data_IF_428381056177
#
_entry.id   IF_428381056177
#
_cell.length_a   1.000
_cell.length_b   1.000
_cell.length_c   1.000
_cell.angle_alpha   90.00
_cell.angle_beta   90.00
_cell.angle_gamma   90.00
#
_symmetry.space_group_name_H-M   'P 1'
#
loop_
_entity.id
_entity.type
_entity.pdbx_description
1 polymer ?
#
# COMPACT_ATOMS: atom_id res chain seq x y z
N UNK A 1 9.75 37.77 -11.11
CA UNK A 1 9.74 36.71 -9.90
C UNK A 1 8.12 36.48 -9.78
N UNK A 2 7.29 37.60 -9.40
CA UNK A 2 6.43 38.16 -8.84
C UNK A 2 5.38 37.05 -10.24
N UNK A 3 5.55 36.86 -11.59
CA UNK A 3 4.78 36.44 -12.53
C UNK A 3 4.95 34.88 -12.34
N UNK A 4 6.14 34.64 -11.83
CA UNK A 4 6.44 32.64 -12.10
C UNK A 4 6.21 32.22 -10.40
N UNK A 5 5.85 33.35 -9.47
CA UNK A 5 5.90 32.35 -8.20
C UNK A 5 3.78 32.69 -8.14
N UNK A 6 3.12 33.44 -8.80
CA UNK A 6 2.25 33.07 -9.56
C UNK A 6 0.77 32.00 -9.83
N UNK A 7 1.98 31.63 -11.06
CA UNK A 7 2.00 30.68 -11.80
C UNK A 7 1.89 29.24 -11.07
N UNK A 8 3.12 29.48 -10.06
CA UNK A 8 3.35 27.76 -9.41
C UNK A 8 1.65 28.06 -8.36
N UNK A 9 1.65 29.23 -8.09
CA UNK A 9 0.85 28.70 -6.58
C UNK A 9 -0.76 28.40 -7.52
N UNK A 10 -1.23 29.04 -8.47
CA UNK A 10 -2.42 28.46 -9.21
C UNK A 10 -2.14 27.08 -9.97
N UNK A 11 -0.89 26.64 -10.54
CA UNK A 11 -1.18 25.51 -10.44
C UNK A 11 -0.98 24.40 -9.50
N UNK A 12 -0.57 24.64 -8.52
CA UNK A 12 -0.87 23.87 -7.21
C UNK A 12 -2.90 23.48 -7.08
N UNK A 13 -3.32 24.41 -7.42
CA UNK A 13 -4.54 24.29 -7.07
C UNK A 13 -5.37 23.84 -8.20
N UNK A 14 -4.51 23.36 -9.57
CA UNK A 14 -5.30 22.60 -10.70
C UNK A 14 -4.92 20.83 -10.52
N UNK A 15 -4.32 20.77 -8.85
CA UNK A 15 -4.05 19.29 -8.58
C UNK A 15 -5.26 19.19 -7.49
N UNK A 16 -5.88 19.84 -7.19
CA UNK A 16 -6.88 19.89 -6.01
C UNK A 16 -8.09 19.08 -6.50
N UNK A 17 -8.18 17.73 -5.98
CA UNK A 17 -9.37 17.02 -6.19
C UNK A 17 -10.76 16.88 -5.31
N UNK A 18 -10.51 17.38 -4.48
CA UNK A 18 -11.74 17.43 -3.29
C UNK A 18 -11.49 16.91 -2.03
N UNK A 19 -12.11 17.16 -1.10
CA UNK A 19 -12.02 16.38 0.31
C UNK A 19 -10.79 16.52 1.02
N UNK A 20 -10.10 17.17 0.61
CA UNK A 20 -8.30 17.34 0.98
C UNK A 20 -7.57 16.77 0.30
N UNK A 21 -8.31 16.36 -0.49
CA UNK A 21 -6.82 15.60 -1.68
C UNK A 21 -6.35 16.36 -2.49
N UNK A 22 -4.96 15.92 -3.24
CA UNK A 22 -4.73 16.21 -4.23
C UNK A 22 -3.95 15.02 -5.15
N UNK A 23 -3.68 15.27 -5.97
CA UNK A 23 -2.93 14.15 -7.18
C UNK A 23 -1.49 15.17 -7.22
N UNK A 24 -0.50 14.23 -7.38
CA UNK A 24 0.92 14.86 -7.62
C UNK A 24 1.11 14.58 -9.21
N UNK A 25 1.10 15.91 -9.30
CA UNK A 25 1.37 16.57 -10.97
C UNK A 25 0.13 16.01 -11.64
N UNK A 26 0.99 16.31 -13.66
CA UNK A 26 0.04 15.60 -14.21
C UNK A 26 -0.13 14.04 -14.15
N UNK A 27 0.79 13.30 -13.41
CA UNK A 27 0.76 11.62 -13.34
C UNK A 27 -0.08 11.06 -12.70
N UNK A 28 -1.42 12.02 -11.88
CA UNK A 28 -2.21 11.64 -11.45
C UNK A 28 -2.29 10.26 -10.06
N UNK A 29 -0.94 10.73 -9.92
CA UNK A 29 -0.13 9.74 -8.24
C UNK A 29 -1.14 10.58 -7.02
N UNK A 30 -1.82 9.24 -6.07
CA UNK A 30 -2.15 10.07 -5.54
C UNK A 30 -1.30 8.63 -3.91
N UNK A 31 -0.36 9.25 -3.58
CA UNK A 31 0.43 8.55 -2.75
C UNK A 31 0.76 9.10 -1.59
N UNK A 32 1.69 8.45 -0.78
CA UNK A 32 1.94 9.58 0.63
C UNK A 32 3.10 11.01 0.02
N UNK A 33 2.97 11.66 -1.41
CA UNK A 33 3.10 12.78 -1.78
C UNK A 33 2.71 13.55 -1.06
N UNK A 34 1.04 13.44 -0.57
CA UNK A 34 0.14 14.13 -0.96
C UNK A 34 0.25 14.46 0.55
N UNK A 35 0.43 13.81 1.37
CA UNK A 35 0.59 14.01 3.08
C UNK A 35 2.07 14.49 3.21
N UNK A 36 3.40 13.92 3.01
CA UNK A 36 4.58 14.48 3.21
C UNK A 36 5.28 15.97 2.62
N UNK A 37 4.41 16.03 1.22
CA UNK A 37 4.50 17.26 0.29
C UNK A 37 3.65 18.30 0.56
N UNK A 38 2.63 17.44 -0.75
CA UNK A 38 1.90 18.78 -0.35
C UNK A 38 1.23 19.76 0.43
N UNK A 39 0.30 18.10 1.69
CA UNK A 39 0.04 19.10 2.77
C UNK A 39 1.04 19.27 3.65
N UNK A 40 1.98 19.19 3.71
CA UNK A 40 3.61 19.54 4.93
C UNK A 40 3.74 20.64 4.58
N UNK A 41 4.00 21.17 3.05
CA UNK A 41 5.06 22.30 2.92
C UNK A 41 3.92 23.35 2.46
N UNK A 42 2.21 23.24 2.81
CA UNK A 42 1.15 23.77 2.37
C UNK A 42 0.59 24.61 4.03
N UNK A 43 1.08 23.65 5.13
CA UNK A 43 1.29 23.84 6.21
C UNK A 43 1.89 24.81 6.45
N UNK A 44 3.36 24.39 5.66
CA UNK A 44 4.50 25.27 6.65
C UNK A 44 4.40 26.72 6.40
N UNK A 45 3.63 26.94 4.83
CA UNK A 45 3.20 28.12 3.90
C UNK A 45 2.24 28.86 4.72
N UNK A 46 1.52 27.89 5.51
CA UNK A 46 0.11 28.53 6.19
C UNK A 46 0.77 28.99 7.47
N UNK A 47 1.92 28.47 8.29
CA UNK A 47 2.45 28.73 8.97
C UNK A 47 3.33 29.96 9.24
N UNK A 48 3.97 30.62 7.95
CA UNK A 48 5.19 31.64 7.62
C UNK A 48 3.92 32.56 7.35
N UNK A 49 2.95 32.63 6.35
CA UNK A 49 2.43 33.36 5.75
C UNK A 49 1.10 34.07 6.04
N UNK A 50 0.43 33.35 7.47
CA UNK A 50 -0.63 33.52 7.86
C UNK A 50 -0.52 35.22 8.08
N UNK A 51 -0.47 36.25 8.13
CA UNK A 51 -0.49 37.34 8.06
C UNK A 51 -0.50 38.07 6.94
N UNK A 52 0.49 37.81 6.10
CA UNK A 52 0.87 38.20 4.49
C UNK A 52 -0.38 37.71 3.61
N UNK A 53 -1.06 36.23 3.72
CA UNK A 53 -1.61 35.41 2.70
C UNK A 53 -2.72 34.67 3.28
N UNK A 54 -3.70 35.49 4.58
CA UNK A 54 -4.85 34.98 5.61
C UNK A 54 -5.40 34.16 4.54
N UNK A 55 -5.93 34.07 3.62
CA UNK A 55 -7.26 33.49 3.03
C UNK A 55 -6.77 32.11 2.43
N UNK A 56 -5.46 32.34 1.65
CA UNK A 56 -4.26 31.04 1.08
C UNK A 56 -4.01 30.40 2.40
N UNK A 57 -3.36 30.60 3.76
CA UNK A 57 -3.46 29.96 4.48
C UNK A 57 -4.44 29.28 5.55
N UNK A 58 -5.77 29.81 5.49
CA UNK A 58 -7.17 29.19 6.07
C UNK A 58 -7.31 28.16 5.02
N UNK A 59 -7.06 28.56 3.67
CA UNK A 59 -7.72 27.76 2.84
C UNK A 59 -6.93 25.68 3.15
N UNK A 60 -5.45 26.49 3.38
CA UNK A 60 -4.59 25.39 3.06
C UNK A 60 -5.08 24.52 4.63
N UNK A 61 -5.39 25.11 5.58
CA UNK A 61 -5.70 24.48 6.86
C UNK A 61 -6.71 23.64 6.79
N UNK A 62 -7.83 24.38 5.86
CA UNK A 62 -9.15 23.85 5.99
C UNK A 62 -8.82 22.42 5.19
N UNK A 63 -8.16 22.41 3.93
CA UNK A 63 -8.25 20.86 3.17
C UNK A 63 -7.23 19.92 3.92
N UNK A 64 -6.36 20.34 4.95
CA UNK A 64 -5.31 19.37 5.57
C UNK A 64 -6.60 18.87 6.51
N UNK A 65 -7.14 19.33 7.02
CA UNK A 65 -8.41 19.16 8.53
C UNK A 65 -9.39 18.14 7.47
N UNK A 66 -9.87 18.28 6.35
CA UNK A 66 -10.41 17.17 5.34
C UNK A 66 -9.89 15.97 5.31
N UNK A 67 -8.44 16.10 4.64
CA UNK A 67 -7.16 15.30 4.12
C UNK A 67 -7.19 14.25 5.55
N UNK A 68 -6.90 14.60 6.84
CA UNK A 68 -6.80 13.97 7.76
C UNK A 68 -7.75 13.25 8.08
N UNK A 69 -8.82 12.94 8.43
CA UNK A 69 -10.35 12.01 8.45
C UNK A 69 -10.43 11.15 7.36
N UNK A 70 -10.01 10.98 6.46
CA UNK A 70 -9.40 9.58 5.63
C UNK A 70 -7.76 9.05 5.75
N UNK A 71 -6.99 9.82 5.82
CA UNK A 71 -5.32 9.82 5.80
C UNK A 71 -5.29 8.87 6.75
N UNK A 72 -5.77 9.23 8.31
CA UNK A 72 -5.61 7.88 9.12
C UNK A 72 -5.99 6.61 9.18
N UNK A 73 -6.98 6.24 8.33
CA UNK A 73 -7.04 5.17 8.29
C UNK A 73 -5.84 4.33 7.06
N UNK A 74 -4.41 5.15 6.80
CA UNK A 74 -3.53 4.52 6.27
C UNK A 74 -2.32 3.76 7.34
N UNK A 75 -2.90 4.04 8.45
CA UNK A 75 -2.07 3.68 10.06
C UNK A 75 -2.81 2.32 11.02
N UNK A 76 -2.10 1.77 10.94
CA UNK A 76 -2.42 0.73 12.03
C UNK A 76 -2.89 1.36 13.59
N UNK A 77 -3.10 0.52 14.47
CA UNK A 77 -2.95 0.25 16.10
C UNK A 77 -1.65 0.87 16.61
N UNK A 78 -0.43 -0.49 15.75
CA UNK A 78 0.58 -0.70 16.31
C UNK A 78 1.52 0.82 15.58
N UNK A 79 1.25 1.55 14.60
CA UNK A 79 1.59 2.87 13.85
C UNK A 79 1.85 2.42 12.84
N UNK A 80 1.73 1.18 12.68
CA UNK A 80 2.46 0.62 10.76
C UNK A 80 1.56 1.57 9.70
N UNK A 81 2.10 2.28 8.72
CA UNK A 81 1.60 2.80 7.57
C UNK A 81 1.48 1.39 6.45
N UNK A 82 0.08 1.56 5.60
CA UNK A 82 0.41 0.73 4.50
C UNK A 82 1.36 0.93 3.20
N UNK A 83 1.98 -0.16 2.71
CA UNK A 83 3.57 0.29 2.35
C UNK A 83 2.82 0.74 0.77
N UNK A 84 2.43 1.76 0.07
CA UNK A 84 1.72 1.59 -0.70
C UNK A 84 2.52 3.08 -1.61
N UNK A 85 2.91 3.23 -2.55
CA UNK A 85 3.04 3.83 -3.59
C UNK A 85 4.77 3.77 -3.43
N UNK A 86 5.23 5.07 -3.99
CA UNK A 86 6.99 5.15 -4.31
C UNK A 86 7.31 5.86 -2.98
N UNK A 87 9.23 5.75 -3.00
CA UNK A 87 9.52 6.57 -2.19
C UNK A 87 9.57 5.91 -0.41
N UNK A 88 8.98 4.63 -0.60
CA UNK A 88 8.62 3.89 1.07
C UNK A 88 10.30 4.05 1.48
N UNK A 89 11.23 4.29 1.22
CA UNK A 89 13.03 4.51 1.78
C UNK A 89 12.57 5.66 2.84
N UNK A 90 11.35 7.05 2.69
CA UNK A 90 11.24 7.83 3.25
C UNK A 90 10.68 7.94 4.75
N UNK A 91 10.21 6.12 5.13
CA UNK A 91 9.76 5.89 6.27
C UNK A 91 9.24 6.65 7.21
N UNK A 92 9.51 7.55 8.16
CA UNK A 92 8.87 8.32 9.34
C UNK A 92 8.16 9.71 8.59
N UNK A 93 8.34 10.01 7.28
CA UNK A 93 7.54 10.45 6.66
C UNK A 93 6.60 10.50 6.14
N UNK A 94 6.18 9.27 6.65
CA UNK A 94 4.63 8.97 6.33
C UNK A 94 3.50 9.42 7.43
N UNK A 95 4.22 9.33 8.51
CA UNK A 95 3.49 10.51 9.43
C UNK A 95 4.10 11.81 9.83
N UNK A 96 4.40 12.25 8.98
CA UNK A 96 4.97 13.87 9.29
C UNK A 96 4.01 14.78 9.22
N UNK A 97 3.13 14.36 8.31
CA UNK A 97 1.30 15.57 8.33
C UNK A 97 0.87 15.87 9.54
N UNK A 98 1.11 14.65 10.29
CA UNK A 98 0.28 14.99 11.57
C UNK A 98 0.89 16.07 12.44
N UNK A 99 2.31 15.73 12.48
CA UNK A 99 3.79 16.61 12.88
C UNK A 99 3.53 18.04 12.67
N UNK A 100 3.86 18.13 11.20
CA UNK A 100 3.42 19.91 10.58
C UNK A 100 1.69 19.98 11.03
N UNK A 101 0.56 19.27 11.38
CA UNK A 101 -0.61 19.67 11.84
C UNK A 101 -0.33 20.52 12.82
N UNK A 102 0.26 19.71 13.88
CA UNK A 102 0.47 20.32 15.61
C UNK A 102 1.37 21.90 15.66
N UNK A 103 1.76 22.02 14.27
CA UNK A 103 3.24 23.21 14.29
C UNK A 103 2.10 24.22 13.62
N UNK A 104 1.13 23.88 12.96
CA UNK A 104 0.03 24.90 12.13
C UNK A 104 -0.85 25.17 13.20
N UNK A 105 -0.71 24.52 14.37
CA UNK A 105 -1.90 24.78 15.02
C UNK A 105 -3.50 24.08 15.02
N UNK A 106 -3.17 23.32 14.52
CA UNK A 106 -4.19 22.11 13.68
C UNK A 106 -4.19 20.92 14.74
N UNK A 107 -5.47 20.53 14.53
CA UNK A 107 -5.73 19.32 15.47
C UNK A 107 -7.41 18.26 14.89
N UNK A 108 -6.95 18.06 13.87
CA UNK A 108 -7.59 17.16 13.28
C UNK A 108 -7.95 15.94 13.63
N UNK A 109 -7.36 15.87 14.83
CA UNK A 109 -7.61 14.58 16.28
C UNK A 109 -7.06 15.12 17.68
N UNK A 110 -7.93 14.53 18.54
CA UNK A 110 -6.85 15.12 20.08
C UNK A 110 -5.61 15.34 20.14
N UNK A 111 -4.49 15.76 20.46
CA UNK A 111 -3.08 15.74 20.51
C UNK A 111 -2.83 14.68 21.43
N UNK A 112 -3.20 13.99 22.40
CA UNK A 112 -2.78 12.54 22.80
C UNK A 112 -2.86 11.65 21.85
N UNK A 113 -4.26 11.43 21.10
CA UNK A 113 -4.05 10.58 19.75
C UNK A 113 -2.64 10.59 18.53
N UNK A 114 -2.74 12.26 17.69
CA UNK A 114 -1.54 12.50 17.00
C UNK A 114 -0.03 12.57 17.65
N UNK A 115 0.08 12.29 19.06
CA UNK A 115 1.59 12.20 19.62
C UNK A 115 1.34 10.49 20.03
N UNK A 116 0.04 9.77 20.00
CA UNK A 116 0.81 8.49 20.16
C UNK A 116 0.91 8.03 19.03
N UNK A 117 0.03 8.23 17.96
CA UNK A 117 0.23 7.54 16.61
C UNK A 117 1.81 8.32 16.27
N UNK A 118 2.22 9.34 16.07
CA UNK A 118 4.20 9.91 15.86
C UNK A 118 4.63 8.52 16.71
N UNK A 119 4.42 8.87 18.10
CA UNK A 119 5.06 7.92 18.92
C UNK A 119 5.54 6.42 18.24
N UNK A 120 4.53 5.74 18.61
CA UNK A 120 4.84 4.41 18.27
C UNK A 120 5.15 4.20 16.66
N UNK A 121 4.71 5.10 15.49
CA UNK A 121 5.70 4.71 14.33
C UNK A 121 7.19 5.13 14.25
N UNK A 122 7.45 6.00 15.33
CA UNK A 122 8.82 5.82 15.32
C UNK A 122 9.09 4.79 15.94
N UNK A 123 8.81 4.68 17.29
CA UNK A 123 9.53 3.39 17.79
C UNK A 123 9.11 1.94 17.22
N UNK A 124 8.25 2.12 16.08
CA UNK A 124 8.27 0.77 15.12
C UNK A 124 9.34 0.95 14.21
N UNK A 125 9.84 1.91 13.77
CA UNK A 125 10.99 1.91 12.74
C UNK A 125 12.19 1.52 13.66
N UNK A 126 12.15 2.30 14.74
CA UNK A 126 13.79 2.56 15.33
C UNK A 126 13.95 0.96 15.92
N UNK A 127 13.28 0.32 16.14
CA UNK A 127 13.69 -1.35 16.07
C UNK A 127 13.73 -2.21 15.01
N UNK A 128 13.75 -1.78 13.76
CA UNK A 128 14.46 -2.38 12.45
C UNK A 128 15.82 -2.31 12.25
N UNK A 129 16.43 -3.02 11.40
CA UNK A 129 17.48 -2.53 11.30
C UNK A 129 17.81 -1.86 9.66
N UNK A 130 17.20 -0.38 9.98
CA UNK A 130 17.02 0.70 8.86
C UNK A 130 18.61 1.59 8.92
N UNK A 131 19.38 1.07 9.66
CA UNK A 131 20.72 1.85 9.52
C UNK A 131 21.77 0.91 9.27
N UNK A 132 22.96 1.56 8.92
CA UNK A 132 24.41 0.82 8.69
C UNK A 132 25.06 0.13 9.84
N UNK A 133 26.35 -0.07 10.05
CA UNK A 133 27.11 0.27 10.71
C UNK A 133 27.74 1.14 11.73
N UNK A 134 27.38 2.22 11.04
CA UNK A 134 28.18 3.30 11.64
C UNK A 134 27.22 4.36 11.60
N UNK A 135 25.66 3.51 11.92
CA UNK A 135 24.31 4.15 12.05
C UNK A 135 23.84 5.37 11.47
N UNK A 136 24.40 5.29 10.10
CA UNK A 136 23.59 6.13 8.97
C UNK A 136 22.34 5.35 8.41
N UNK A 137 20.98 5.86 7.86
CA UNK A 137 19.65 5.48 7.66
C UNK A 137 20.56 5.00 6.22
N UNK A 138 20.18 3.75 5.54
CA UNK A 138 19.75 3.05 4.58
C UNK A 138 18.88 3.50 3.36
N UNK A 139 19.18 3.33 2.43
CA UNK A 139 17.92 3.15 1.56
C UNK A 139 17.57 1.64 1.55
N UNK A 140 16.27 1.71 1.58
CA UNK A 140 15.36 0.18 2.16
C UNK A 140 14.07 0.82 2.30
N UNK A 141 13.73 -0.12 2.88
CA UNK A 141 11.97 0.11 3.79
C UNK A 141 12.21 -0.78 5.14
N UNK A 142 11.99 -2.16 5.46
CA UNK A 142 11.96 -2.51 6.78
C UNK A 142 13.15 -3.06 7.08
N UNK A 143 13.97 -2.94 6.07
CA UNK A 143 15.96 -3.14 5.88
C UNK A 143 16.49 -2.82 4.95
N UNK A 144 18.30 -2.41 4.74
CA UNK A 144 18.37 -1.98 3.67
C UNK A 144 18.50 -3.17 2.40
N UNK A 145 18.31 -2.14 1.51
CA UNK A 145 17.13 -2.95 0.26
C UNK A 145 16.97 -2.02 -1.32
N UNK A 146 18.58 -2.12 -1.96
CA UNK A 146 17.99 -1.14 -3.24
C UNK A 146 17.60 -1.97 -3.67
N UNK A 147 16.72 -2.92 -4.56
CA UNK A 147 15.10 -3.31 -5.21
C UNK A 147 14.49 -2.45 -5.27
N UNK A 148 14.46 -1.71 -4.33
CA UNK A 148 12.32 -0.70 -4.12
C UNK A 148 13.11 0.26 -4.33
N UNK A 149 14.37 0.81 -4.82
CA UNK A 149 14.79 2.52 -4.75
C UNK A 149 14.24 2.76 -6.01
N UNK A 150 14.16 3.98 -5.98
CA UNK A 150 13.52 4.53 -7.38
C UNK A 150 14.87 5.29 -7.92
N UNK A 151 15.27 5.80 -9.17
CA UNK A 151 15.70 6.14 -10.08
C UNK A 151 16.71 7.60 -9.11
N UNK A 152 15.79 8.49 -8.58
CA UNK A 152 16.14 9.64 -7.55
C UNK A 152 16.86 8.92 -6.21
N UNK A 153 16.27 8.09 -6.25
CA UNK A 153 16.82 7.93 -4.43
C UNK A 153 18.75 8.24 -4.29
N UNK A 154 19.17 9.08 -3.28
CA UNK A 154 20.63 8.90 -3.32
C UNK A 154 20.74 8.74 -1.64
N UNK A 155 21.61 8.48 -1.25
CA UNK A 155 22.27 8.26 0.56
C UNK A 155 21.87 8.78 1.21
N UNK A 156 21.41 10.15 0.63
CA UNK A 156 20.66 11.17 1.74
C UNK A 156 19.01 11.11 1.44
N UNK A 157 18.15 10.24 0.78
CA UNK A 157 16.72 10.25 0.65
C UNK A 157 15.97 10.12 1.73
N UNK A 158 16.59 8.89 2.24
CA UNK A 158 16.13 8.34 3.67
C UNK A 158 15.60 9.29 4.67
N UNK A 159 17.02 11.11 4.88
CA UNK A 159 16.59 11.30 5.78
C UNK A 159 15.53 12.73 5.52
N UNK A 160 15.20 12.17 4.40
CA UNK A 160 13.55 13.25 4.05
C UNK A 160 12.36 12.39 5.28
N UNK A 161 12.78 11.60 5.76
CA UNK A 161 12.09 11.34 6.48
C UNK A 161 12.21 11.91 7.94
N UNK A 162 13.10 12.59 8.62
CA UNK A 162 13.50 13.93 9.02
C UNK A 162 12.50 14.99 9.16
N UNK A 163 11.22 15.02 8.80
CA UNK A 163 9.96 15.86 8.22
C UNK A 163 8.94 15.57 9.73
N UNK A 164 9.10 14.38 10.15
CA UNK A 164 8.40 13.71 11.22
C UNK A 164 8.67 14.95 12.57
N UNK A 165 10.24 15.23 12.68
CA UNK A 165 10.23 16.26 13.84
C UNK A 165 10.08 17.82 13.83
N UNK A 166 8.90 18.03 12.79
CA UNK A 166 8.38 19.09 12.55
C UNK A 166 7.88 19.45 13.49
N UNK A 167 7.32 18.59 14.71
CA UNK A 167 7.13 18.63 16.63
C UNK A 167 7.76 19.45 17.61
N UNK A 168 8.87 18.99 17.38
CA UNK A 168 10.51 19.66 17.52
C UNK A 168 10.23 21.42 17.92
N UNK A 169 9.50 22.15 16.80
CA UNK A 169 9.20 23.04 16.77
C UNK A 169 8.41 23.92 17.64
N UNK A 170 7.55 23.01 18.23
CA UNK A 170 6.62 23.64 19.18
C UNK A 170 7.31 23.68 20.50
N UNK A 171 6.12 25.09 20.78
CA UNK A 171 6.82 25.63 21.98
C UNK A 171 6.32 25.27 23.48
N UNK A 172 7.62 24.94 24.28
CA UNK A 172 7.70 24.19 25.40
C UNK A 172 6.41 24.02 26.18
N UNK A 173 5.76 24.84 26.41
CA UNK A 173 4.15 24.64 27.27
C UNK A 173 3.30 24.19 26.11
N UNK A 174 3.78 23.70 25.00
CA UNK A 174 2.38 23.44 23.97
C UNK A 174 2.49 21.89 24.76
N UNK A 175 1.15 21.80 24.67
CA UNK A 175 0.08 20.71 25.42
C UNK A 175 1.03 19.22 25.06
N UNK A 176 1.44 19.09 23.64
CA UNK A 176 1.82 18.12 23.14
C UNK A 176 3.17 17.29 23.93
N UNK A 177 3.76 18.14 24.86
CA UNK A 177 4.54 17.56 25.87
C UNK A 177 4.43 17.09 27.36
N UNK A 178 3.39 17.75 27.35
CA UNK A 178 2.49 17.06 28.73
C UNK A 178 1.51 16.03 28.81
N UNK A 179 1.01 16.06 27.98
CA UNK A 179 -0.21 14.82 27.31
C UNK A 179 0.31 13.38 27.75
N UNK A 180 0.01 12.35 27.69
CA UNK A 180 0.14 10.61 27.72
C UNK A 180 -0.30 10.66 26.71
N UNK A 181 0.14 9.42 25.80
CA UNK A 181 -0.21 8.92 24.22
C UNK A 181 -1.23 8.18 24.15
N UNK A 182 -2.23 8.47 23.78
CA UNK A 182 -3.13 7.85 23.06
C UNK A 182 -3.21 6.86 22.01
N UNK A 183 -4.72 5.85 22.01
CA UNK A 183 -4.36 4.68 20.88
C UNK A 183 -5.01 5.70 19.75
N UNK A 184 -5.25 4.92 18.47
CA UNK A 184 -6.59 5.38 17.38
C UNK A 184 -7.35 5.97 17.68
N UNK A 185 -8.57 6.78 17.18
CA UNK A 185 -10.08 6.65 17.20
C UNK A 185 -10.54 5.12 16.91
N UNK A 186 -11.34 4.63 17.51
CA UNK A 186 -12.17 3.87 17.24
C UNK A 186 -13.05 4.13 15.44
N UNK A 187 -12.27 3.47 14.72
CA UNK A 187 -12.71 4.00 13.08
C UNK A 187 -13.44 2.85 12.57
N UNK A 188 -14.29 3.31 11.71
CA UNK A 188 -15.04 2.55 10.57
C UNK A 188 -14.27 1.34 10.46
N UNK A 189 -14.68 0.26 10.16
CA UNK A 189 -14.02 -0.90 9.13
C UNK A 189 -13.78 -0.80 7.79
N UNK A 190 -14.85 -0.05 7.11
CA UNK A 190 -14.32 0.26 5.51
C UNK A 190 -14.27 1.90 5.22
N UNK A 191 -13.43 2.07 4.70
CA UNK A 191 -13.05 3.35 4.10
C UNK A 191 -12.95 3.45 2.89
N UNK A 192 -13.97 3.84 1.87
CA UNK A 192 -14.06 3.97 0.50
C UNK A 192 -13.15 5.41 0.75
N UNK A 193 -11.97 5.77 -0.66
CA UNK A 193 -11.43 6.73 -0.67
C UNK A 193 -11.00 7.30 -1.71
N UNK A 194 -12.36 8.04 -2.81
CA UNK A 194 -12.52 8.47 -3.46
C UNK A 194 -11.72 8.56 -4.53
N UNK A 195 -10.94 9.64 -3.58
CA UNK A 195 -9.94 10.89 -4.54
C UNK A 195 -8.20 9.83 -4.43
N UNK A 196 -8.60 8.76 -3.46
CA UNK A 196 -6.77 8.15 -3.87
C UNK A 196 -7.01 7.01 -3.95
N UNK A 197 -8.15 6.59 -4.82
CA UNK A 197 -8.57 5.29 -5.80
C UNK A 197 -7.93 4.38 -4.36
N UNK A 198 -8.72 4.18 -3.45
CA UNK A 198 -8.31 3.44 -1.94
C UNK A 198 -9.85 3.18 -1.72
N UNK A 199 -9.69 1.59 -1.33
CA UNK A 199 -11.10 0.88 -0.31
C UNK A 199 -10.38 0.83 0.70
N UNK A 200 -9.99 1.48 2.39
CA UNK A 200 -9.26 0.88 3.26
C UNK A 200 -10.13 0.09 3.84
N UNK A 201 -9.85 -0.93 4.28
CA UNK A 201 -10.58 -1.64 5.55
C UNK A 201 -9.65 -1.93 6.69
N UNK A 202 -10.44 -1.41 7.95
CA UNK A 202 -9.62 -1.61 9.10
C UNK A 202 -9.80 -3.19 9.61
N UNK A 203 -8.98 -3.94 10.08
CA UNK A 203 -9.01 -5.41 10.89
C UNK A 203 -8.66 -5.08 12.41
N UNK A 204 -8.98 -4.31 12.66
CA UNK A 204 -8.57 -4.03 14.66
C UNK A 204 -6.95 -3.79 14.22
N UNK A 205 -6.25 -4.89 14.45
CA UNK A 205 -4.95 -4.69 14.43
C UNK A 205 -3.86 -4.00 13.02
N UNK A 206 -4.49 -4.12 12.39
CA UNK A 206 -4.08 -4.25 11.00
C UNK A 206 -4.90 -3.55 10.04
N UNK A 207 -4.24 -2.73 9.00
CA UNK A 207 -5.17 -1.98 8.20
C UNK A 207 -4.78 -2.60 6.58
N UNK A 208 -5.58 -2.68 5.66
CA UNK A 208 -5.02 -2.99 4.13
C UNK A 208 -5.85 -1.90 3.44
N UNK A 209 -5.04 -1.79 2.05
CA UNK A 209 -5.94 -0.95 1.04
C UNK A 209 -6.05 -1.22 0.01
N UNK A 210 -6.99 -1.74 -0.42
CA UNK A 210 -7.80 -2.59 -1.68
C UNK A 210 -7.26 -1.77 -3.02
N UNK A 211 -6.56 -1.74 -3.86
CA UNK A 211 -6.12 -0.85 -5.18
C UNK A 211 -6.78 -1.81 -6.24
N UNK A 212 -8.07 -0.72 -6.70
CA UNK A 212 -8.47 -1.44 -8.13
C UNK A 212 -7.82 -1.36 -9.42
N UNK A 213 -6.55 -0.44 -9.08
CA UNK A 213 -5.27 -0.48 -10.30
C UNK A 213 -4.79 0.83 -10.57
N UNK A 214 -4.50 1.71 -9.32
CA UNK A 214 -3.48 2.81 -10.07
C UNK A 214 -2.85 2.76 -10.73
N UNK A 215 -2.70 3.85 -11.92
CA UNK A 215 -2.10 3.81 -13.34
C UNK A 215 -0.63 5.22 -12.89
N UNK A 216 0.03 4.53 -12.86
CA UNK A 216 1.34 5.88 -12.84
C UNK A 216 2.27 5.59 -14.08
N UNK A 217 2.20 6.50 -15.15
CA UNK A 217 3.32 6.98 -16.51
C UNK A 217 4.40 7.13 -16.36
N UNK A 218 4.96 7.77 -14.86
CA UNK A 218 5.91 7.79 -14.66
C UNK A 218 6.96 6.58 -14.16
N UNK A 219 8.06 6.08 -15.13
CA UNK A 219 8.54 4.74 -14.87
C UNK A 219 9.34 5.38 -13.60
N UNK A 220 8.88 4.85 -12.19
CA UNK A 220 9.42 4.40 -11.31
C UNK A 220 9.61 3.12 -11.18
N UNK A 221 10.74 2.78 -10.38
CA UNK A 221 11.57 1.85 -9.97
C UNK A 221 9.96 0.92 -9.19
N UNK A 222 10.00 -0.41 -9.86
CA UNK A 222 8.97 -1.47 -9.15
C UNK A 222 7.27 -0.62 -8.94
N UNK A 223 7.27 -0.20 -10.02
CA UNK A 223 5.88 0.77 -10.26
C UNK A 223 4.70 -0.34 -10.04
N UNK A 224 4.86 -1.53 -10.91
CA UNK A 224 3.70 -2.06 -10.73
C UNK A 224 3.42 -2.84 -8.82
N UNK A 225 5.10 -3.39 -8.58
CA UNK A 225 4.73 -3.45 -7.02
C UNK A 225 3.89 -2.54 -6.56
N UNK A 226 4.41 -1.22 -6.37
CA UNK A 226 3.91 -0.04 -5.80
C UNK A 226 2.74 0.27 -5.75
N UNK A 227 2.02 -0.45 -7.03
CA UNK A 227 0.60 0.31 -6.91
C UNK A 227 -0.32 -0.47 -7.77
N UNK A 228 0.30 -1.33 -8.60
CA UNK A 228 -0.56 -2.74 -9.26
C UNK A 228 -1.09 -3.57 -8.49
N UNK A 229 -0.51 -4.08 -7.00
CA UNK A 229 -1.30 -5.02 -6.24
C UNK A 229 -2.94 -5.00 -6.07
N UNK A 230 -3.25 -6.13 -5.80
CA UNK A 230 -4.78 -6.26 -5.70
C UNK A 230 -4.73 -5.36 -3.91
N UNK A 231 -3.87 -5.78 -3.33
CA UNK A 231 -3.49 -5.37 -1.69
C UNK A 231 -2.52 -4.88 -0.73
N UNK A 232 -2.64 -4.04 -0.18
CA UNK A 232 -1.28 -3.06 0.69
C UNK A 232 -1.96 -3.46 2.27
N UNK A 233 -1.05 -4.07 2.82
CA UNK A 233 -1.10 -4.80 4.13
C UNK A 233 0.12 -3.97 5.04
N UNK A 234 -0.20 -3.79 6.51
CA UNK A 234 0.52 -3.27 7.23
C UNK A 234 1.30 -4.01 7.76
N UNK A 235 0.97 -5.19 8.08
CA UNK A 235 1.54 -6.51 8.57
C UNK A 235 2.52 -7.33 7.69
N UNK A 236 2.00 -7.20 6.50
CA UNK A 236 2.77 -8.50 5.44
C UNK A 236 3.59 -7.60 4.29
N UNK A 237 3.57 -6.19 4.32
CA UNK A 237 4.28 -5.18 3.29
C UNK A 237 4.01 -5.78 1.99
N UNK A 238 4.67 -5.74 1.23
CA UNK A 238 4.75 -5.90 -0.45
C UNK A 238 6.17 -6.27 -0.77
N UNK A 239 6.33 -7.28 -1.39
CA UNK A 239 7.16 -8.02 -2.70
C UNK A 239 7.25 -6.82 -4.00
N UNK A 240 8.78 -7.12 -4.16
CA UNK A 240 8.98 -6.33 -5.36
C UNK A 240 9.87 -7.08 -6.14
N UNK A 241 9.73 -7.63 -7.61
CA UNK A 241 10.25 -8.72 -8.73
C UNK A 241 11.66 -8.39 -8.57
N UNK A 242 12.38 -9.51 -8.61
CA UNK A 242 13.76 -9.53 -9.04
C UNK A 242 14.29 -9.98 -10.51
N UNK A 243 13.02 -10.52 -11.01
CA UNK A 243 12.63 -10.61 -12.79
C UNK A 243 11.36 -11.02 -13.29
N UNK A 244 11.22 -11.03 -14.32
CA UNK A 244 9.98 -11.74 -15.02
C UNK A 244 9.59 -13.04 -14.72
N UNK A 245 10.84 -13.54 -15.01
CA UNK A 245 10.85 -14.95 -14.98
C UNK A 245 10.35 -15.88 -13.67
N UNK A 246 10.21 -16.87 -13.91
CA UNK A 246 9.44 -18.14 -12.77
C UNK A 246 8.86 -17.06 -11.48
N UNK A 247 7.81 -17.83 -10.88
CA UNK A 247 7.03 -17.15 -10.03
C UNK A 247 8.28 -17.03 -8.85
N UNK A 248 9.34 -17.46 -8.09
CA UNK A 248 10.47 -17.18 -7.00
C UNK A 248 10.64 -16.03 -7.58
N UNK A 249 11.08 -15.69 -8.67
CA UNK A 249 12.06 -14.54 -8.55
C UNK A 249 10.78 -13.13 -8.95
N UNK A 250 9.67 -13.52 -9.86
CA UNK A 250 8.96 -12.15 -9.96
C UNK A 250 7.81 -12.43 -8.33
N UNK A 251 7.60 -12.97 -7.47
CA UNK A 251 7.73 -12.47 -6.27
C UNK A 251 5.84 -12.22 -6.04
N UNK A 252 5.07 -12.61 -7.08
CA UNK A 252 4.03 -12.18 -7.32
C UNK A 252 2.61 -11.51 -6.26
N UNK A 253 2.95 -11.43 -5.06
CA UNK A 253 1.99 -11.61 -4.01
C UNK A 253 1.19 -10.58 -3.91
N UNK A 254 -0.42 -10.92 -3.69
CA UNK A 254 -1.43 -10.05 -4.24
C UNK A 254 -1.57 -9.33 -5.53
N UNK A 255 -1.46 -10.66 -6.50
CA UNK A 255 -1.34 -10.56 -7.47
C UNK A 255 -1.73 -11.89 -8.11
N UNK A 256 -3.04 -11.80 -9.62
CA UNK A 256 -3.43 -12.85 -10.38
C UNK A 256 -2.31 -12.94 -11.02
N UNK A 257 -1.16 -14.14 -10.91
CA UNK A 257 0.27 -14.20 -11.94
C UNK A 257 -0.24 -15.45 -12.89
N UNK A 258 -0.15 -15.02 -14.39
CA UNK A 258 -0.02 -16.26 -15.12
C UNK A 258 1.12 -15.98 -15.76
N UNK A 259 1.16 -17.07 -16.06
CA UNK A 259 2.87 -18.60 -16.37
C UNK A 259 2.48 -18.62 -17.80
N UNK A 260 2.98 -17.91 -18.62
CA UNK A 260 3.30 -18.49 -19.85
C UNK A 260 4.47 -17.99 -20.80
N UNK A 261 5.12 -19.68 -21.38
CA UNK A 261 6.21 -19.17 -21.88
C UNK A 261 7.63 -19.09 -20.76
N UNK A 262 7.62 -19.41 -19.73
CA UNK A 262 8.71 -19.03 -19.13
C UNK A 262 8.88 -17.98 -17.87
N UNK A 263 7.76 -17.18 -18.76
CA UNK A 263 7.29 -15.71 -17.83
C UNK A 263 6.16 -15.10 -17.21
N UNK A 264 6.34 -14.70 -16.06
CA UNK A 264 5.17 -14.29 -15.13
C UNK A 264 4.37 -12.91 -15.58
N UNK A 265 3.45 -12.87 -16.18
CA UNK A 265 2.67 -11.88 -15.89
C UNK A 265 1.47 -10.98 -15.09
N UNK A 266 1.81 -10.46 -14.84
CA UNK A 266 0.44 -9.84 -13.81
C UNK A 266 -0.21 -8.36 -14.16
N UNK A 267 -0.94 -7.86 -13.30
CA UNK A 267 -1.60 -6.79 -13.24
C UNK A 267 -0.66 -5.62 -13.52
N UNK A 268 -0.75 -4.69 -14.26
CA UNK A 268 0.10 -3.27 -14.80
C UNK A 268 -0.47 -2.04 -15.15
N UNK A 269 -1.37 -2.49 -15.69
CA UNK A 269 -2.34 -0.69 -16.44
C UNK A 269 -3.81 -1.21 -16.37
N UNK A 270 -4.74 -0.59 -15.93
CA UNK A 270 -6.25 -0.97 -15.81
C UNK A 270 -6.51 -0.32 -17.20
N UNK A 271 -7.08 -0.69 -17.93
CA UNK A 271 -8.18 0.02 -18.81
C UNK A 271 -9.23 0.66 -18.59
N UNK A 272 -9.58 0.07 -17.34
CA UNK A 272 -11.27 0.50 -16.33
C UNK A 272 -10.78 0.29 -14.77
N UNK A 273 -10.84 1.12 -13.82
CA UNK A 273 -11.30 1.49 -13.07
C UNK A 273 -11.80 1.85 -11.80
N UNK A 274 -12.32 1.51 -11.06
CA UNK A 274 -13.37 1.97 -9.94
C UNK A 274 -13.50 1.48 -8.81
N UNK A 275 -13.56 2.17 -7.72
CA UNK A 275 -14.20 1.62 -6.15
C UNK A 275 -15.76 1.57 -6.27
N UNK A 276 -15.89 0.77 -5.59
CA UNK A 276 -17.39 0.15 -6.04
C UNK A 276 -17.96 0.57 -3.96
N UNK A 277 -19.25 -0.01 -3.99
CA UNK A 277 -19.40 0.38 -2.61
C UNK A 277 -19.08 -0.39 -1.76
N UNK A 278 -18.75 -1.92 -1.76
CA UNK A 278 -18.20 -3.15 -0.76
C UNK A 278 -16.67 -3.28 -1.26
N UNK A 279 -16.08 -2.72 -2.23
CA UNK A 279 -14.91 -3.00 -2.62
C UNK A 279 -14.41 -2.01 -3.69
N UNK A 280 -13.93 -3.25 -4.74
CA UNK A 280 -13.24 -2.36 -5.88
C UNK A 280 -13.15 -3.18 -7.02
N UNK A 281 -13.51 -2.76 -8.13
CA UNK A 281 -13.18 -3.35 -9.41
C UNK A 281 -12.25 -3.38 -10.32
N UNK A 282 -11.85 -3.30 -11.19
CA UNK A 282 -10.59 -3.09 -12.22
C UNK A 282 -10.88 -4.32 -13.48
N UNK A 283 -10.88 -3.46 -14.78
CA UNK A 283 -10.53 -4.46 -15.90
C UNK A 283 -8.86 -4.21 -16.92
N UNK A 284 -8.56 -5.25 -17.13
CA UNK A 284 -7.06 -5.40 -17.55
C UNK A 284 -7.02 -6.42 -18.34
N UNK A 285 -5.63 -6.17 -18.70
CA UNK A 285 -4.99 -7.34 -19.66
C UNK A 285 -3.66 -7.56 -19.50
N UNK A 286 -3.25 -8.81 -18.68
CA UNK A 286 -2.18 -9.00 -18.71
C UNK A 286 -1.14 -9.43 -19.71
N UNK A 287 -1.80 -9.69 -20.99
CA UNK A 287 -1.08 -10.63 -22.35
C UNK A 287 -1.90 -10.25 -23.66
N UNK A 288 -1.20 -10.18 -24.41
CA UNK A 288 -1.77 -10.38 -25.66
C UNK A 288 -2.91 -11.17 -25.58
N UNK A 289 -4.58 -11.51 -26.22
CA UNK A 289 -5.30 -12.42 -25.94
C UNK A 289 -5.90 -12.76 -24.44
N UNK A 290 -5.70 -12.08 -23.94
CA UNK A 290 -5.99 -12.24 -22.43
C UNK A 290 -6.89 -11.27 -21.46
N UNK A 291 -7.68 -11.40 -21.68
CA UNK A 291 -8.57 -9.44 -20.52
C UNK A 291 -9.47 -10.23 -19.09
N UNK A 292 -9.17 -9.71 -17.98
CA UNK A 292 -9.48 -10.42 -16.60
C UNK A 292 -10.53 -8.94 -16.34
N UNK A 293 -11.71 -9.14 -16.20
CA UNK A 293 -12.21 -8.04 -14.58
C UNK A 293 -12.32 -8.64 -13.39
N UNK A 294 -11.78 -8.34 -12.61
CA UNK A 294 -11.43 -8.06 -11.07
C UNK A 294 -12.36 -7.80 -9.86
N UNK A 295 -12.78 -8.23 -9.52
CA UNK A 295 -13.49 -7.55 -8.01
C UNK A 295 -13.17 -8.13 -6.73
N UNK A 296 -12.57 -7.53 -5.98
CA UNK A 296 -12.54 -7.36 -4.54
C UNK A 296 -13.76 -7.14 -3.43
N UNK A 297 -13.63 -7.55 -2.56
CA UNK A 297 -14.96 -7.91 -1.72
C UNK A 297 -13.99 -8.01 -0.28
N UNK A 298 -14.05 -6.96 0.54
CA UNK A 298 -13.55 -7.41 1.46
C UNK A 298 -14.64 -7.44 2.49
N UNK A 299 -14.00 -7.85 3.70
CA UNK A 299 -14.95 -8.60 5.29
C UNK A 299 -14.37 -8.29 6.63
N UNK A 300 -14.83 -8.80 7.36
CA UNK A 300 -14.10 -9.01 8.56
C UNK A 300 -13.10 -10.02 8.95
N UNK A 301 -13.42 -11.12 8.11
CA UNK A 301 -12.37 -12.08 7.96
C UNK A 301 -11.01 -11.75 6.89
N UNK A 302 -11.19 -11.11 6.32
CA UNK A 302 -10.56 -11.13 5.06
C UNK A 302 -11.00 -10.86 3.50
N UNK A 303 -10.71 -11.06 2.58
CA UNK A 303 -11.42 -10.74 1.19
C UNK A 303 -11.68 -11.76 0.03
N UNK A 304 -12.33 -11.21 -0.63
CA UNK A 304 -12.93 -12.86 -1.95
C UNK A 304 -12.97 -11.51 -3.06
N UNK A 305 -12.17 -12.22 -4.02
CA UNK A 305 -12.10 -11.71 -5.52
C UNK A 305 -12.54 -12.90 -5.98
N UNK A 306 -12.81 -12.21 -7.35
CA UNK A 306 -13.70 -12.40 -8.64
C UNK A 306 -13.77 -12.68 -9.75
N UNK A 307 -12.35 -13.30 -10.47
CA UNK A 307 -12.26 -12.77 -11.70
C UNK A 307 -12.40 -13.67 -12.85
N UNK A 308 -12.91 -12.52 -13.81
CA UNK A 308 -13.88 -13.09 -15.16
C UNK A 308 -12.60 -12.92 -15.97
N UNK A 309 -11.90 -13.93 -16.54
CA UNK A 309 -11.47 -14.10 -17.48
C UNK A 309 -11.72 -14.61 -18.96
N UNK A 310 -11.51 -13.85 -20.42
CA UNK A 310 -11.24 -14.22 -21.28
C UNK A 310 -10.17 -14.57 -21.85
N UNK A 311 -9.54 -15.94 -22.36
CA UNK A 311 -8.75 -16.12 -22.69
C UNK A 311 -8.52 -16.42 -24.23
N UNK A 312 -7.21 -16.48 -25.07
CA UNK A 312 -7.55 -16.87 -26.74
C UNK A 312 -6.33 -18.14 -26.41
N UNK A 313 -5.33 -18.45 -25.41
CA UNK A 313 -4.81 -19.50 -25.40
C UNK A 313 -5.51 -20.64 -23.64
N UNK A 314 -4.51 -21.37 -23.86
CA UNK A 314 -4.50 -22.53 -22.83
C UNK A 314 -3.40 -21.46 -21.88
N UNK A 315 -3.26 -21.54 -20.47
CA UNK A 315 -2.22 -21.36 -19.84
C UNK A 315 -3.05 -21.66 -18.39
N UNK A 316 -1.75 -21.11 -17.23
CA UNK A 316 -1.70 -21.10 -15.95
C UNK A 316 -1.59 -20.18 -15.08
N UNK A 317 -2.96 -19.98 -14.22
CA UNK A 317 -2.49 -18.75 -13.54
C UNK A 317 -2.35 -19.09 -11.99
N UNK A 318 -2.10 -18.12 -10.92
CA UNK A 318 -2.05 -18.04 -9.36
C UNK A 318 -2.30 -16.84 -9.15
N UNK A 319 -3.41 -17.32 -8.02
CA UNK A 319 -3.94 -16.25 -7.37
C UNK A 319 -3.19 -16.17 -5.89
N UNK A 320 -2.17 -15.18 -5.76
CA UNK A 320 -1.90 -15.28 -4.82
C UNK A 320 -1.79 -14.42 -3.48
N UNK A 321 -1.74 -15.48 -2.65
CA UNK A 321 -1.97 -14.14 -1.07
C UNK A 321 -0.75 -13.10 -0.62
N UNK A 322 -0.74 -12.72 0.43
CA UNK A 322 0.10 -11.89 1.02
C UNK A 322 1.34 -12.66 1.19
N UNK A 323 2.95 -12.43 1.45
CA UNK A 323 4.12 -12.83 1.55
C UNK A 323 4.03 -13.42 3.33
N UNK A 324 4.27 -14.18 3.49
CA UNK A 324 4.55 -14.59 5.11
C UNK A 324 5.96 -14.53 5.24
N UNK A 325 6.89 -14.27 6.70
CA UNK A 325 7.77 -13.91 6.96
C UNK A 325 7.94 -15.23 7.53
N UNK A 326 9.30 -15.69 7.01
CA UNK A 326 9.71 -17.13 7.61
C UNK A 326 10.92 -16.63 8.51
N UNK A 327 10.88 -15.94 9.41
CA UNK A 327 11.89 -15.46 10.06
C UNK A 327 13.58 -14.56 9.21
N UNK A 328 14.00 -14.17 9.81
CA UNK A 328 14.84 -13.59 9.08
C UNK A 328 16.34 -13.62 10.27
N UNK A 329 16.44 -13.28 11.44
CA UNK A 329 17.37 -13.36 12.18
C UNK A 329 17.13 -14.13 13.63
N UNK A 330 15.99 -14.28 13.53
CA UNK A 330 15.60 -15.03 15.12
C UNK A 330 14.20 -16.17 14.50
N UNK A 331 14.30 -17.06 15.07
CA UNK A 331 12.66 -17.97 15.19
C UNK A 331 11.17 -17.19 15.33
N UNK A 332 10.73 -17.29 14.12
CA UNK A 332 9.31 -17.04 13.77
C UNK A 332 8.10 -18.04 14.10
N UNK A 333 8.28 -19.04 14.33
CA UNK A 333 7.42 -20.32 14.38
C UNK A 333 6.60 -20.90 13.38
N UNK A 334 7.49 -20.42 12.28
CA UNK A 334 6.98 -20.30 10.70
C UNK A 334 6.12 -22.04 10.57
N UNK A 335 5.06 -21.75 9.90
CA UNK A 335 4.43 -22.89 9.52
C UNK A 335 3.76 -22.60 8.16
N UNK A 336 3.77 -24.10 7.33
CA UNK A 336 3.15 -23.82 6.03
C UNK A 336 1.86 -25.02 5.58
N UNK A 337 1.00 -24.96 5.06
CA UNK A 337 0.03 -25.93 4.87
C UNK A 337 -0.20 -26.01 3.52
N UNK A 338 -0.19 -26.99 2.47
CA UNK A 338 -0.78 -27.23 1.31
C UNK A 338 -1.69 -28.27 1.31
N UNK A 339 -3.36 -28.06 1.61
CA UNK A 339 -4.57 -28.92 1.48
C UNK A 339 -5.53 -28.73 0.57
N UNK A 340 -5.37 -29.81 -0.95
CA UNK A 340 -6.88 -29.69 -1.45
C UNK A 340 -6.41 -28.27 -2.61
N UNK A 341 -7.55 -27.52 -2.68
CA UNK A 341 -7.56 -26.16 -3.31
C UNK A 341 -7.30 -24.90 -2.78
N UNK A 342 -6.30 -25.28 -1.37
CA UNK A 342 -5.82 -24.20 -0.15
C UNK A 342 -4.77 -24.39 0.10
N UNK A 343 -4.10 -23.42 0.28
CA UNK A 343 -2.99 -23.09 0.96
C UNK A 343 -2.61 -22.05 1.47
N UNK A 344 -2.01 -22.20 3.04
CA UNK A 344 -2.10 -21.08 4.36
C UNK A 344 -0.25 -21.04 4.63
N UNK A 345 0.44 -20.05 4.70
CA UNK A 345 1.57 -19.58 5.51
C UNK A 345 1.47 -19.12 6.93
N UNK A 346 1.98 -19.39 8.17
CA UNK A 346 1.69 -18.44 9.01
C UNK A 346 3.18 -18.63 10.01
N UNK A 347 3.17 -17.60 10.83
CA UNK A 347 4.10 -17.14 11.72
C UNK A 347 2.94 -16.50 13.16
N UNK A 348 4.00 -16.75 14.27
CA UNK A 348 3.47 -16.32 15.50
C UNK A 348 2.92 -15.04 15.51
N UNK A 349 2.97 -13.93 14.46
CA UNK A 349 2.02 -12.37 14.22
C UNK A 349 1.39 -12.73 13.35
N UNK A 350 1.32 -13.44 12.09
CA UNK A 350 0.41 -13.23 10.84
C UNK A 350 -0.12 -14.99 10.63
N UNK A 351 -0.89 -14.95 9.49
CA UNK A 351 -1.61 -15.78 8.95
C UNK A 351 -1.91 -15.43 7.68
N UNK A 352 -1.42 -16.19 6.92
CA UNK A 352 -2.61 -15.84 5.27
C UNK A 352 -2.52 -17.36 4.80
N UNK A 353 -4.06 -17.39 4.30
CA UNK A 353 -4.73 -18.97 3.60
C UNK A 353 -5.56 -18.07 2.50
N UNK A 354 -4.98 -18.55 1.38
CA UNK A 354 -5.87 -18.91 0.02
C UNK A 354 -6.46 -19.51 -0.26
N UNK A 355 -7.76 -19.90 -0.35
CA UNK A 355 -8.60 -21.13 -0.93
C UNK A 355 -9.41 -20.74 -2.14
N UNK A 356 -9.32 -21.64 -3.40
CA UNK A 356 -10.58 -21.64 -3.95
C UNK A 356 -12.27 -21.65 -3.64
N UNK A 357 -12.79 -21.20 -4.23
CA UNK A 357 -13.87 -21.27 -3.99
C UNK A 357 -15.14 -22.17 -4.74
N UNK A 358 -15.24 -22.95 -4.56
CA UNK A 358 -16.17 -23.28 -5.69
C UNK A 358 -17.69 -23.46 -5.00
N UNK A 359 -18.46 -22.70 -5.91
CA UNK A 359 -20.22 -22.53 -6.19
C UNK A 359 -20.46 -23.39 -6.70
N UNK A 360 -21.58 -24.10 -6.21
CA UNK A 360 -22.14 -25.39 -6.57
C UNK A 360 -23.35 -24.79 -8.01
N UNK A 361 -23.63 -23.69 -7.92
CA UNK A 361 -23.80 -22.40 -9.28
C UNK A 361 -23.00 -22.08 -10.23
N UNK A 362 -22.33 -21.88 -9.60
CA UNK A 362 -20.70 -21.84 -10.95
C UNK A 362 -20.85 -23.27 -11.68
N UNK A 363 -21.39 -23.35 -12.72
CA UNK A 363 -20.79 -24.07 -13.82
C UNK A 363 -19.45 -24.05 -13.41
N UNK A 364 -18.65 -25.10 -12.85
CA UNK A 364 -17.23 -25.82 -12.73
C UNK A 364 -16.87 -26.52 -13.99
N UNK A 365 -16.74 -25.54 -15.24
CA UNK A 365 -17.18 -25.81 -17.06
C UNK A 365 -16.43 -27.17 -17.23
N UNK A 366 -17.41 -28.34 -17.01
CA UNK A 366 -17.43 -29.76 -17.39
C UNK A 366 -16.17 -29.88 -17.87
N UNK A 367 -15.17 -29.03 -18.40
CA UNK A 367 -14.10 -28.75 -19.22
C UNK A 367 -12.92 -28.57 -18.43
N UNK A 368 -12.55 -28.31 -17.08
CA UNK A 368 -11.41 -28.09 -16.10
C UNK A 368 -11.35 -29.91 -16.04
N UNK A 369 -10.86 -30.42 -17.07
CA UNK A 369 -9.89 -31.95 -16.42
C UNK A 369 -8.99 -31.99 -14.92
N UNK A 370 -8.82 -30.42 -14.81
CA UNK A 370 -8.02 -30.18 -13.92
C UNK A 370 -8.58 -29.30 -12.46
N UNK A 371 -8.76 -29.56 -11.54
CA UNK A 371 -9.59 -28.26 -10.49
C UNK A 371 -8.41 -27.62 -9.83
N UNK A 372 -8.62 -26.56 -9.17
CA UNK A 372 -7.84 -25.76 -8.81
C UNK A 372 -7.32 -26.41 -7.81
N UNK A 373 -5.42 -26.14 -7.48
CA UNK A 373 -5.07 -26.81 -6.57
C UNK A 373 -3.78 -25.66 -5.67
N UNK A 374 -4.15 -25.70 -4.28
CA UNK A 374 -3.41 -25.18 -3.45
C UNK A 374 -2.06 -24.97 -3.80
N UNK A 375 -0.99 -23.64 -3.47
CA UNK A 375 0.20 -23.90 -3.65
C UNK A 375 1.33 -23.44 -3.60
N UNK A 376 2.52 -23.38 -3.03
CA UNK A 376 2.93 -22.46 -2.12
C UNK A 376 4.58 -22.06 -2.98
N UNK A 377 4.73 -20.21 -2.79
CA UNK A 377 5.59 -20.12 -3.82
C UNK A 377 6.77 -19.73 -2.65
N UNK A 378 7.76 -20.11 -2.71
CA UNK A 378 8.81 -19.68 -1.98
C UNK A 378 10.33 -19.06 -2.70
N UNK A 379 9.59 -17.69 -2.51
CA UNK A 379 10.13 -16.56 -3.13
C UNK A 379 11.67 -16.05 -3.09
N UNK A 380 12.78 -15.57 -4.08
CA UNK A 380 14.14 -15.33 -3.79
C UNK A 380 14.07 -14.47 -2.63
N UNK A 381 15.34 -14.47 -1.43
CA UNK A 381 15.25 -13.33 -0.37
C UNK A 381 15.67 -12.19 -1.14
N UNK A 382 15.13 -11.23 -0.09
CA UNK A 382 15.18 -9.84 -0.30
C UNK A 382 14.20 -8.95 -1.43
N UNK A 383 12.82 -9.78 -1.92
CA UNK A 383 11.57 -9.69 -2.63
C UNK A 383 11.11 -8.33 -1.78
N UNK A 384 10.49 -9.11 -0.72
CA UNK A 384 9.36 -8.47 0.31
C UNK A 384 10.19 -7.36 1.13
N UNK A 385 9.58 -6.21 1.40
CA UNK A 385 10.05 -5.16 1.73
C UNK A 385 10.43 -4.70 3.30
N UNK A 386 9.95 -5.28 4.01
CA UNK A 386 9.73 -5.83 5.29
C UNK A 386 10.45 -6.94 5.31
N UNK A 387 10.64 -8.00 4.83
CA UNK A 387 11.27 -9.31 5.24
C UNK A 387 11.92 -9.78 4.05
N UNK A 388 13.36 -10.73 4.57
CA UNK A 388 14.15 -10.85 3.76
C UNK A 388 13.80 -11.88 3.30
N UNK A 389 13.08 -13.06 3.76
CA UNK A 389 12.80 -14.50 3.44
C UNK A 389 11.62 -14.80 3.61
N UNK A 390 10.17 -15.14 2.47
CA UNK A 390 8.87 -15.27 2.80
C UNK A 390 8.53 -16.49 2.12
N UNK A 391 7.27 -16.98 2.31
CA UNK A 391 6.70 -17.77 1.17
C UNK A 391 5.38 -16.97 1.15
N UNK A 392 4.36 -16.96 -0.22
CA UNK A 392 3.28 -16.78 -0.79
C UNK A 392 2.50 -17.83 -0.91
N UNK A 393 1.33 -18.00 -0.26
CA UNK A 393 0.31 -19.18 -0.20
C UNK A 393 -0.36 -18.37 -1.37
N UNK A 394 -0.80 -19.32 -2.44
CA UNK A 394 -1.48 -19.14 -3.96
C UNK A 394 -2.46 -20.50 -4.50
N UNK A 395 -3.34 -20.35 -4.86
CA UNK A 395 -4.31 -20.93 -5.53
C UNK A 395 -3.82 -21.21 -7.30
N UNK A 396 -3.32 -22.27 -7.68
CA UNK A 396 -2.83 -22.57 -8.92
C UNK A 396 -4.21 -22.63 -10.09
N UNK A 397 -4.70 -22.18 -11.22
CA UNK A 397 -5.73 -22.45 -11.36
C UNK A 397 -5.27 -22.93 -13.16
N UNK A 398 -5.91 -23.77 -13.49
CA UNK A 398 -5.67 -24.01 -15.49
C UNK A 398 -6.74 -23.06 -16.25
N UNK A 399 -6.38 -22.13 -16.73
CA UNK A 399 -7.34 -21.45 -17.71
C UNK A 399 -7.25 -21.74 -18.98
N UNK A 400 -8.61 -22.27 -19.16
CA UNK A 400 -8.81 -22.89 -20.83
C UNK A 400 -9.19 -21.33 -21.53
N UNK A 401 -8.71 -21.79 -23.11
CA UNK A 401 -9.07 -21.09 -24.65
C UNK A 401 -10.96 -20.48 -24.07
N UNK A 402 -11.41 -19.41 -23.71
CA UNK A 402 -12.77 -18.74 -23.72
C UNK A 402 -12.76 -18.20 -22.71
N UNK A 403 -13.98 -18.10 -22.22
CA UNK A 403 -14.67 -17.44 -21.13
C UNK A 403 -14.63 -17.84 -19.44
N UNK A 404 -14.23 -17.99 -18.70
CA UNK A 404 -14.30 -18.63 -17.50
C UNK A 404 -14.28 -17.55 -16.04
N UNK A 405 -14.90 -18.11 -15.28
CA UNK A 405 -14.81 -17.52 -13.73
C UNK A 405 -14.23 -18.10 -12.60
N UNK A 406 -13.27 -17.81 -12.10
CA UNK A 406 -12.63 -18.05 -10.58
C UNK A 406 -12.76 -17.42 -9.63
N UNK A 407 -13.17 -17.71 -8.65
CA UNK A 407 -13.51 -17.17 -7.04
C UNK A 407 -12.33 -17.35 -6.29
N UNK A 408 -11.07 -16.82 -5.70
CA UNK A 408 -10.56 -17.09 -4.49
C UNK A 408 -10.55 -16.44 -3.30
N UNK A 409 -10.58 -16.78 -1.99
CA UNK A 409 -10.89 -16.32 -0.99
C UNK A 409 -9.11 -16.06 -0.22
N UNK A 410 -9.05 -14.93 0.55
CA UNK A 410 -7.93 -15.01 1.51
C UNK A 410 -8.55 -14.18 2.68
N UNK A 411 -7.64 -14.98 3.60
CA UNK A 411 -7.69 -14.94 4.88
C UNK A 411 -6.65 -14.65 5.66
#
# INVERSE_FOLDING_TARGET
LVGSEMCIRDRLETFYLGEGWYQDGDSGQKDYYISFAIHFYSLIYAVIMEKDDPERAKKYKARAMEFAKQFIYWFDEEGEAIPFGRSLTYRFSQVSFFSVCLLAGLEPFPVPVMKGLIARHLRTWLKRPIFDRDHVLTIGYGYPNLTMAERYNAPGSPYWGMKVFAFLLLPDDHPFWSVEEAPLPKLAPACPQKYADLFVYHYGNHTTAFAPGVYSPNGHGQIVAKYGKFAYDTRFSISVAKSCYELHENAPDNMLAFWIDGYVYVRRICEESKITENGVWSKWSPYPGITVETTITPDAGGHTRVHKITSEIDCVAYDCGFAVSRGDFEEVGFAEKVDGMSAQASNEFCSCTVSAVLDENTQVNEVADKPPVGYMITVDPNTNLLYTKTKIPAVKYHIRKGSQEIVTRVD
#
